data_IF_247815525799
#
_entry.id   IF_247815525799
#
_cell.length_a   1.000
_cell.length_b   1.000
_cell.length_c   1.000
_cell.angle_alpha   90.00
_cell.angle_beta   90.00
_cell.angle_gamma   90.00
#
_symmetry.space_group_name_H-M   'P 1'
#
loop_
_entity.id
_entity.type
_entity.pdbx_description
1 polymer ?
#
# COMPACT_ATOMS: atom_id res chain seq x y z
N UNK A 1 14.07 -0.39 -0.67
CA UNK A 1 12.92 -0.45 -0.61
C UNK A 1 12.83 -2.03 -0.62
N UNK A 2 12.12 -3.36 -0.02
CA UNK A 2 11.73 -4.40 0.46
C UNK A 2 10.16 -4.13 0.46
N UNK A 3 10.13 -4.97 -1.04
CA UNK A 3 8.61 -5.64 -1.35
C UNK A 3 8.68 -6.40 -1.23
N UNK A 4 7.39 -7.39 -0.47
CA UNK A 4 6.98 -8.57 -0.60
C UNK A 4 5.35 -8.88 -1.11
N UNK A 5 5.23 -9.66 -1.80
CA UNK A 5 3.59 -9.54 -2.53
C UNK A 5 3.24 -10.84 -2.40
N UNK A 6 2.35 -11.33 -1.92
CA UNK A 6 1.94 -12.47 -1.69
C UNK A 6 -0.01 -12.73 -1.94
N UNK A 7 0.07 -13.87 -2.85
CA UNK A 7 -1.40 -14.22 -3.21
C UNK A 7 -1.99 -14.86 -2.09
N UNK A 8 -3.24 -14.73 -1.95
CA UNK A 8 -3.88 -15.91 -1.25
C UNK A 8 -5.57 -16.30 -1.76
N UNK A 9 -5.64 -17.68 -1.81
CA UNK A 9 -6.95 -18.01 -2.73
C UNK A 9 -6.76 -17.33 -4.34
N UNK A 10 -5.29 -17.43 -4.60
CA UNK A 10 -5.85 -16.88 -6.24
C UNK A 10 -4.31 -16.66 -6.65
N UNK A 11 -4.13 -17.13 -7.88
CA UNK A 11 -2.79 -16.95 -7.99
C UNK A 11 -2.56 -15.53 -8.96
N UNK A 12 -1.13 -15.28 -8.28
CA UNK A 12 -0.88 -14.47 -8.81
C UNK A 12 0.00 -14.35 -10.42
N UNK A 13 -0.56 -14.25 -10.90
CA UNK A 13 -0.16 -13.75 -12.90
C UNK A 13 0.04 -12.34 -12.59
N UNK A 14 1.38 -12.57 -14.16
CA UNK A 14 2.11 -11.58 -14.66
C UNK A 14 1.52 -9.80 -14.21
N UNK A 15 -0.15 -9.99 -15.13
CA UNK A 15 -0.73 -9.16 -15.02
C UNK A 15 -0.95 -8.26 -13.64
N UNK A 16 -1.20 -8.76 -12.86
CA UNK A 16 -1.87 -9.01 -11.30
C UNK A 16 -0.63 -7.99 -10.93
N UNK A 17 0.92 -8.92 -10.59
CA UNK A 17 2.15 -8.38 -9.94
C UNK A 17 2.95 -7.10 -10.75
N UNK A 18 2.08 -7.01 -12.29
CA UNK A 18 2.88 -5.82 -12.83
C UNK A 18 1.80 -4.56 -12.50
N UNK A 19 0.34 -4.81 -12.26
CA UNK A 19 -0.34 -3.89 -12.12
C UNK A 19 -0.11 -3.28 -10.18
N UNK A 20 0.22 -4.17 -9.17
CA UNK A 20 0.65 -3.71 -7.95
C UNK A 20 1.58 -3.64 -7.93
N UNK A 21 2.99 -3.90 -8.50
CA UNK A 21 4.39 -3.04 -8.82
C UNK A 21 4.05 -1.11 -9.58
N UNK A 22 3.56 -1.16 -10.31
CA UNK A 22 2.99 0.03 -10.92
C UNK A 22 2.51 0.80 -10.04
N UNK A 23 1.31 0.77 -8.99
CA UNK A 23 0.95 1.13 -7.73
C UNK A 23 1.55 1.65 -6.90
N UNK A 24 2.70 0.15 -6.84
CA UNK A 24 3.39 0.90 -5.57
C UNK A 24 4.99 2.16 -6.36
N UNK A 25 4.82 1.71 -7.19
CA UNK A 25 6.29 2.81 -7.88
C UNK A 25 5.31 4.02 -7.52
N UNK A 26 4.31 4.21 -7.24
CA UNK A 26 3.83 5.69 -7.39
C UNK A 26 3.85 6.42 -6.03
N UNK A 27 4.12 5.04 -5.01
CA UNK A 27 4.24 5.84 -3.68
C UNK A 27 6.34 5.69 -3.48
N UNK A 28 6.84 5.36 -4.45
CA UNK A 28 8.24 5.23 -4.02
C UNK A 28 8.47 6.65 -4.04
N UNK A 29 8.53 7.35 -4.96
CA UNK A 29 8.82 8.81 -4.29
C UNK A 29 8.94 9.80 -3.05
N UNK A 30 7.85 9.47 -2.43
CA UNK A 30 7.62 9.52 -0.77
C UNK A 30 8.39 8.63 -0.21
N UNK A 31 8.44 7.18 -0.44
CA UNK A 31 9.04 6.41 0.23
C UNK A 31 10.79 6.64 -0.03
N UNK A 32 11.42 6.61 -0.84
CA UNK A 32 12.68 7.17 -1.29
C UNK A 32 13.15 8.00 -0.74
N UNK A 33 12.60 9.50 -0.70
CA UNK A 33 13.03 10.35 0.30
C UNK A 33 13.43 9.91 1.80
N UNK A 34 12.56 9.18 2.14
CA UNK A 34 12.69 8.78 3.70
C UNK A 34 14.25 8.09 3.73
N UNK A 35 14.01 6.53 2.52
CA UNK A 35 15.07 6.07 2.50
C UNK A 35 16.50 6.92 2.66
N UNK A 36 16.21 7.55 1.35
CA UNK A 36 17.90 8.95 1.21
C UNK A 36 18.24 9.59 2.79
N UNK A 37 17.36 9.87 3.99
CA UNK A 37 17.52 10.41 5.03
C UNK A 37 17.57 8.93 5.93
N UNK A 38 18.01 7.63 5.40
CA UNK A 38 18.98 6.87 6.54
C UNK A 38 17.64 5.78 7.23
N UNK A 39 16.45 6.47 5.96
CA UNK A 39 14.97 5.15 6.98
C UNK A 39 15.15 3.98 5.97
N UNK A 40 14.73 3.00 6.88
CA UNK A 40 14.05 1.29 6.32
C UNK A 40 12.78 1.59 6.28
N UNK A 41 12.61 1.09 4.52
CA UNK A 41 11.10 1.24 4.33
C UNK A 41 10.79 -0.91 3.88
N UNK A 42 9.71 -1.21 4.39
CA UNK A 42 9.56 -2.81 3.95
C UNK A 42 8.20 -2.01 3.51
N UNK A 43 7.74 -3.02 2.52
CA UNK A 43 6.34 -3.12 1.75
C UNK A 43 6.10 -4.28 2.24
N UNK A 44 4.66 -4.79 2.46
CA UNK A 44 4.35 -6.21 2.34
C UNK A 44 2.68 -5.60 1.54
N UNK A 45 2.29 -6.79 0.38
CA UNK A 45 1.36 -6.59 0.06
C UNK A 45 0.43 -7.73 -0.44
N UNK A 46 -0.48 -8.39 -0.09
CA UNK A 46 -1.60 -9.08 -0.41
C UNK A 46 -2.45 -8.81 -1.43
N UNK A 47 -2.72 -10.04 -1.84
CA UNK A 47 -4.04 -9.57 -2.34
C UNK A 47 -4.74 -11.18 -2.38
N UNK A 48 -5.97 -11.33 -2.84
CA UNK A 48 -7.18 -12.56 -2.64
C UNK A 48 -8.31 -12.37 -3.11
N UNK A 49 -8.74 -13.98 -2.99
CA UNK A 49 -10.55 -13.77 -2.98
C UNK A 49 -10.94 -14.08 -1.69
N UNK A 50 -12.07 -13.10 -1.30
CA UNK A 50 -12.56 -13.88 -0.36
C UNK A 50 -13.41 -14.67 -0.38
N UNK A 51 -13.21 -15.39 1.33
CA UNK A 51 -14.05 -16.31 1.15
C UNK A 51 -15.66 -15.95 1.21
N UNK A 52 -16.39 -14.82 1.94
CA UNK A 52 -17.59 -14.52 1.61
C UNK A 52 -18.13 -14.07 0.73
N UNK A 53 -18.92 -14.71 0.08
CA UNK A 53 -19.79 -15.18 -1.15
C UNK A 53 -21.03 -13.72 -0.74
N UNK A 54 -21.07 -12.56 -1.44
CA UNK A 54 -22.54 -11.63 -1.52
C UNK A 54 -23.28 -12.49 -2.82
N UNK A 55 -24.43 -11.86 -2.71
CA UNK A 55 -25.44 -11.93 -3.79
C UNK A 55 -24.65 -11.88 -5.20
N UNK A 56 -23.63 -10.97 -5.21
CA UNK A 56 -23.07 -9.97 -6.75
C UNK A 56 -22.37 -10.77 -7.28
N UNK A 57 -21.81 -11.86 -6.29
CA UNK A 57 -20.20 -12.50 -7.06
C UNK A 57 -19.35 -12.45 -6.06
N UNK A 58 -18.15 -12.40 -6.75
CA UNK A 58 -17.16 -12.70 -6.08
C UNK A 58 -16.56 -11.42 -5.34
N UNK A 59 -15.47 -11.16 -4.23
CA UNK A 59 -14.88 -10.46 -3.78
C UNK A 59 -13.35 -10.54 -3.63
N UNK A 60 -12.74 -9.45 -3.83
CA UNK A 60 -11.37 -9.83 -3.84
C UNK A 60 -11.15 -8.42 -2.97
N UNK A 61 -9.83 -9.29 -2.10
CA UNK A 61 -9.56 -8.09 -1.14
C UNK A 61 -8.17 -8.09 -1.63
N UNK A 62 -7.33 -6.74 -0.69
CA UNK A 62 -6.27 -6.50 -0.63
C UNK A 62 -5.65 -5.44 0.04
N UNK A 63 -4.55 -5.83 0.81
CA UNK A 63 -4.60 -5.17 2.16
C UNK A 63 -2.70 -4.79 1.54
N UNK A 64 -2.32 -3.69 2.42
CA UNK A 64 -0.97 -3.63 2.65
C UNK A 64 -0.54 -2.85 4.14
N UNK A 65 0.81 -3.15 3.97
CA UNK A 65 2.18 -2.72 5.44
C UNK A 65 2.64 -2.41 4.99
N UNK A 66 2.94 -0.83 5.55
CA UNK A 66 4.42 -0.42 5.23
C UNK A 66 4.86 -0.34 6.48
N UNK A 67 6.12 -0.69 6.44
CA UNK A 67 6.87 -0.56 8.21
C UNK A 67 7.89 0.76 8.03
N UNK A 68 8.07 1.60 8.54
CA UNK A 68 8.94 2.93 8.14
C UNK A 68 9.76 3.01 9.34
N UNK A 69 10.75 2.96 9.36
CA UNK A 69 11.40 3.57 10.76
C UNK A 69 10.79 2.61 12.12
N UNK A 70 10.12 2.04 11.95
CA UNK A 70 9.39 1.55 13.08
C UNK A 70 7.81 2.03 13.12
N UNK A 71 7.41 2.63 12.54
CA UNK A 71 5.99 3.29 12.27
C UNK A 71 5.27 1.94 11.17
N UNK A 72 4.43 1.75 11.51
CA UNK A 72 3.49 0.86 10.47
C UNK A 72 2.31 1.61 9.58
N UNK A 73 1.68 1.43 8.78
CA UNK A 73 0.86 1.86 7.81
C UNK A 73 -0.19 0.73 7.63
N UNK A 74 -1.16 1.00 7.54
CA UNK A 74 -1.95 -0.69 7.14
C UNK A 74 -2.95 0.36 6.73
N UNK A 75 -3.74 -0.20 5.15
CA UNK A 75 -4.90 -0.14 4.58
C UNK A 75 -5.44 -1.56 4.16
N UNK A 76 -6.41 -1.51 4.24
CA UNK A 76 -7.52 -3.02 2.91
C UNK A 76 -8.56 -2.30 2.41
N UNK A 77 -8.69 -2.98 1.28
CA UNK A 77 -10.13 -2.68 0.89
C UNK A 77 -10.30 -4.37 -0.05
N UNK A 78 -12.03 -4.31 0.20
CA UNK A 78 -12.52 -5.38 -0.80
C UNK A 78 -13.64 -4.55 -1.58
N UNK A 79 -13.53 -5.17 -3.19
CA UNK A 79 -14.11 -4.80 -3.95
C UNK A 79 -14.65 -6.15 -4.46
N UNK A 80 -15.51 -5.87 -6.00
CA UNK A 80 -15.65 -6.57 -6.25
C UNK A 80 -14.67 -7.03 -7.80
N UNK A 81 -13.90 -5.60 -8.04
CA UNK A 81 -12.45 -5.51 -8.99
C UNK A 81 -11.18 -5.47 -8.28
N UNK A 82 -10.57 -6.69 -8.30
CA UNK A 82 -9.18 -6.66 -7.73
C UNK A 82 -8.19 -5.39 -8.10
N UNK A 83 -8.22 -4.87 -9.31
CA UNK A 83 -7.64 -3.70 -9.60
C UNK A 83 -8.21 -2.41 -8.77
N UNK A 84 -9.61 -2.29 -8.51
CA UNK A 84 -10.10 -1.25 -8.00
C UNK A 84 -9.56 -1.38 -5.96
N UNK A 85 -9.46 -2.49 -5.54
CA UNK A 85 -8.91 -2.73 -4.32
C UNK A 85 -7.84 -2.38 -4.29
N UNK A 86 -6.61 -3.11 -5.48
CA UNK A 86 -4.76 -2.44 -5.11
C UNK A 86 -5.00 -0.98 -5.15
N UNK A 87 -6.28 -0.17 -5.96
CA UNK A 87 -5.82 1.32 -6.08
C UNK A 87 -6.30 2.15 -4.97
N UNK A 88 -7.26 2.05 -4.45
CA UNK A 88 -7.97 2.28 -2.84
C UNK A 88 -6.71 2.25 -1.84
N UNK A 89 -6.30 1.18 -1.47
CA UNK A 89 -5.47 1.26 -0.85
C UNK A 89 -4.03 1.92 -1.30
N UNK A 90 -3.57 2.26 -2.40
CA UNK A 90 -2.71 2.85 -2.90
C UNK A 90 -2.76 4.25 -2.32
N UNK A 91 -3.93 4.95 -2.64
CA UNK A 91 -4.51 6.14 -2.54
C UNK A 91 -4.88 6.27 -0.92
N UNK A 92 -5.30 5.07 -0.15
CA UNK A 92 -5.05 5.49 1.25
C UNK A 92 -3.98 5.50 1.69
N UNK A 93 -2.61 4.92 1.73
CA UNK A 93 -1.79 5.14 2.42
C UNK A 93 -0.87 5.95 1.42
N UNK A 94 -0.92 6.52 0.60
CA UNK A 94 -0.49 7.35 -0.06
C UNK A 94 -0.74 8.96 0.62
N UNK A 95 -2.26 8.89 0.88
CA UNK A 95 -2.57 10.10 1.59
C UNK A 95 -2.63 10.02 3.52
N UNK A 96 -2.10 9.15 3.66
CA UNK A 96 -1.55 8.56 5.11
C UNK A 96 -0.38 9.32 5.57
N UNK A 97 0.71 8.40 4.33
CA UNK A 97 1.78 8.81 4.76
C UNK A 97 2.40 10.42 4.48
N UNK A 98 1.48 10.85 3.17
CA UNK A 98 2.22 12.04 2.97
C UNK A 98 1.20 12.97 3.97
N UNK A 99 0.23 12.79 5.14
CA UNK A 99 -0.41 13.36 6.19
C UNK A 99 0.68 13.59 6.93
N UNK A 100 1.42 12.76 7.44
CA UNK A 100 2.57 12.62 8.15
C UNK A 100 3.59 13.32 8.05
N UNK A 101 4.09 13.20 6.87
CA UNK A 101 5.16 13.95 6.20
C UNK A 101 4.91 15.49 6.08
N UNK A 102 4.12 15.87 5.69
CA UNK A 102 3.53 17.42 6.21
C UNK A 102 3.28 17.84 7.47
N UNK A 103 2.99 17.11 8.04
CA UNK A 103 2.66 17.59 9.12
C UNK A 103 3.87 17.65 9.76
N UNK A 104 4.94 16.54 10.21
CA UNK A 104 6.47 16.63 10.44
C UNK A 104 6.69 17.92 9.70
N UNK A 105 6.78 18.23 9.09
CA UNK A 105 7.54 19.41 7.92
C UNK A 105 6.98 20.48 8.42
N UNK A 106 5.40 20.54 8.68
CA UNK A 106 4.92 21.95 9.21
C UNK A 106 4.99 21.90 10.10
N UNK A 107 5.48 20.97 11.44
CA UNK A 107 5.64 21.84 13.02
C UNK A 107 7.02 22.30 12.86
N UNK A 108 8.19 21.37 11.78
CA UNK A 108 9.62 21.92 11.93
C UNK A 108 9.85 23.74 11.51
N UNK A 109 8.55 23.95 10.58
CA UNK A 109 8.74 25.24 10.20
C UNK A 109 7.86 26.36 10.94
N UNK A 110 7.24 25.86 12.12
CA UNK A 110 6.04 26.53 12.77
C UNK A 110 7.25 26.68 14.23
N UNK A 111 8.10 25.61 14.65
CA UNK A 111 9.11 25.81 15.67
C UNK A 111 10.42 26.97 14.91
N UNK A 112 10.57 27.02 14.11
CA UNK A 112 11.51 27.77 13.67
C UNK A 112 10.72 29.15 13.95
#
# INVERSE_FOLDING_TARGET
>A
MQINLLGKNIALTEAIKDYVLKRVTNLEKLLSNIEEGGGEVKVAFEVGKSTCHHKSGEIFHADCLIKINGKEFYSSADKEDLYQAIDAIKDSLYNEINKNTNRSQTLLYRGA
#
